data_IF_512247325113
#
_entry.id   IF_512247325113
#
_cell.length_a   1.000
_cell.length_b   1.000
_cell.length_c   1.000
_cell.angle_alpha   90.00
_cell.angle_beta   90.00
_cell.angle_gamma   90.00
#
_symmetry.space_group_name_H-M   'P 1'
#
loop_
_entity.id
_entity.type
_entity.pdbx_description
1 polymer ?
#
# COMPACT_ATOMS: atom_id res chain seq x y z
N UNK A 1 18.12 -30.16 2.45
CA UNK A 1 17.92 -31.66 1.86
C UNK A 1 16.41 -31.14 2.14
N UNK A 2 15.37 -31.75 1.37
CA UNK A 2 14.04 -32.40 1.87
C UNK A 2 13.33 -33.27 2.32
N UNK A 3 12.61 -33.32 3.68
CA UNK A 3 12.65 -34.88 3.61
C UNK A 3 11.71 -35.06 3.34
N UNK A 4 10.77 -37.00 3.38
CA UNK A 4 10.35 -37.61 2.67
C UNK A 4 9.30 -37.46 3.05
N UNK A 5 8.32 -36.84 2.25
CA UNK A 5 6.80 -36.48 2.14
C UNK A 5 6.03 -38.13 2.18
N UNK A 6 6.49 -38.68 1.66
CA UNK A 6 5.68 -40.40 1.77
C UNK A 6 5.14 -40.74 3.28
N UNK A 7 6.45 -40.51 4.05
CA UNK A 7 5.94 -41.05 5.64
C UNK A 7 5.42 -40.33 6.72
N UNK A 8 5.10 -39.17 6.23
CA UNK A 8 4.39 -38.30 6.82
C UNK A 8 2.73 -38.99 6.92
N UNK A 9 2.69 -38.96 8.39
CA UNK A 9 0.79 -39.25 7.83
C UNK A 9 -0.04 -38.51 7.77
N UNK A 10 -1.06 -38.76 7.23
CA UNK A 10 -1.95 -37.97 6.36
C UNK A 10 -2.77 -36.99 7.57
N UNK A 11 -3.24 -38.09 8.91
CA UNK A 11 -4.20 -38.07 9.54
C UNK A 11 -3.59 -37.01 10.70
N UNK A 12 -2.18 -37.37 10.86
CA UNK A 12 -1.35 -36.85 11.94
C UNK A 12 -1.49 -34.77 11.37
N UNK A 13 -0.85 -34.93 10.51
CA UNK A 13 -0.61 -33.79 9.61
C UNK A 13 -2.20 -33.11 8.87
N UNK A 14 -3.30 -33.24 9.33
CA UNK A 14 -4.19 -32.96 9.60
C UNK A 14 -4.92 -32.13 10.67
N UNK A 15 -4.90 -32.85 11.67
CA UNK A 15 -5.07 -32.19 12.66
C UNK A 15 -3.71 -30.84 13.24
N UNK A 16 -2.80 -31.44 12.83
CA UNK A 16 -2.03 -29.96 13.02
C UNK A 16 -2.22 -28.77 12.14
N UNK A 17 -3.01 -29.09 11.14
CA UNK A 17 -3.28 -28.42 9.67
C UNK A 17 -4.64 -26.94 10.36
N UNK A 18 -5.44 -28.43 10.98
CA UNK A 18 -6.89 -27.64 11.32
C UNK A 18 -6.86 -27.01 12.39
N UNK A 19 -5.92 -26.92 13.82
CA UNK A 19 -5.02 -26.50 14.69
C UNK A 19 -4.62 -24.88 14.09
N UNK A 20 -4.65 -24.84 12.86
CA UNK A 20 -3.80 -23.42 12.62
C UNK A 20 -2.05 -22.90 12.91
N UNK A 21 -1.39 -24.47 12.89
CA UNK A 21 -0.05 -24.42 13.16
C UNK A 21 0.85 -23.64 12.39
N UNK A 22 1.46 -22.96 12.84
CA UNK A 22 2.07 -21.70 11.89
C UNK A 22 2.92 -22.61 10.91
N UNK A 23 2.98 -22.34 9.36
CA UNK A 23 3.85 -22.49 8.67
C UNK A 23 5.30 -23.09 8.52
N UNK A 24 5.81 -22.15 9.47
CA UNK A 24 7.01 -22.66 9.86
C UNK A 24 7.83 -23.87 10.76
N UNK A 25 6.27 -24.13 11.97
CA UNK A 25 6.13 -25.12 13.06
C UNK A 25 5.64 -26.30 12.01
N UNK A 26 5.37 -26.01 11.06
CA UNK A 26 4.60 -27.36 10.24
C UNK A 26 6.28 -27.72 9.69
N UNK A 27 7.01 -27.17 8.85
CA UNK A 27 8.13 -27.13 8.15
C UNK A 27 9.18 -28.12 9.05
N UNK A 28 9.52 -27.71 10.50
CA UNK A 28 10.50 -27.62 11.14
C UNK A 28 9.95 -29.46 12.19
N UNK A 29 8.48 -29.33 12.09
CA UNK A 29 7.96 -30.84 12.38
C UNK A 29 8.38 -31.91 11.22
N UNK A 30 7.85 -31.59 10.45
CA UNK A 30 7.93 -32.31 9.31
C UNK A 30 8.94 -32.39 8.34
N UNK A 31 9.87 -31.77 8.84
CA UNK A 31 11.78 -31.36 8.27
C UNK A 31 11.09 -31.43 6.57
N UNK A 32 9.99 -30.34 6.35
CA UNK A 32 10.24 -30.05 4.88
C UNK A 32 9.80 -28.65 5.07
N UNK A 33 9.89 -28.58 3.37
CA UNK A 33 9.87 -27.11 2.85
C UNK A 33 8.59 -26.70 3.01
N UNK A 34 8.42 -25.13 2.84
CA UNK A 34 6.81 -24.62 2.57
C UNK A 34 6.26 -25.04 1.22
N UNK A 35 6.91 -25.38 0.49
CA UNK A 35 6.07 -25.82 -0.55
C UNK A 35 5.33 -27.00 -1.15
N UNK A 36 6.32 -27.76 -0.09
CA UNK A 36 5.94 -29.31 0.31
C UNK A 36 5.23 -29.48 1.35
N UNK A 37 4.85 -28.32 2.27
CA UNK A 37 4.11 -28.29 2.89
C UNK A 37 2.28 -27.51 1.91
N UNK A 38 2.73 -26.95 0.95
CA UNK A 38 1.30 -26.25 0.08
C UNK A 38 0.91 -27.53 -0.50
N UNK A 39 2.00 -28.45 -1.29
CA UNK A 39 1.43 -29.76 -1.95
C UNK A 39 0.94 -30.40 -0.78
N UNK A 40 1.67 -31.29 -0.21
CA UNK A 40 0.20 -31.81 0.84
C UNK A 40 -0.96 -31.20 0.53
N UNK A 41 -0.90 -30.23 1.31
CA UNK A 41 -2.85 -29.74 1.21
C UNK A 41 -3.67 -29.88 -0.05
N UNK A 42 -3.02 -29.69 -0.78
CA UNK A 42 -3.62 -29.70 -2.29
C UNK A 42 -3.74 -31.01 -2.66
N UNK A 43 -3.25 -31.92 -2.41
CA UNK A 43 -3.19 -33.32 -2.57
C UNK A 43 -4.04 -34.08 -1.60
N UNK A 44 -4.23 -33.56 -0.54
CA UNK A 44 -4.94 -33.95 0.59
C UNK A 44 -6.35 -33.39 0.58
N UNK A 45 -6.74 -32.70 -0.14
CA UNK A 45 -7.68 -31.21 -0.14
C UNK A 45 -7.93 -30.64 0.99
N UNK A 46 -7.00 -30.04 1.75
CA UNK A 46 -7.48 -30.05 3.01
C UNK A 46 -7.52 -27.79 3.27
N UNK A 47 -8.48 -27.57 3.77
CA UNK A 47 -9.45 -26.43 4.16
C UNK A 47 -8.09 -25.12 3.52
N UNK A 48 -8.60 -24.26 2.95
CA UNK A 48 -7.46 -23.34 2.86
C UNK A 48 -7.39 -22.27 4.25
N UNK A 49 -6.57 -22.20 5.14
CA UNK A 49 -6.31 -21.74 6.32
C UNK A 49 -6.55 -20.31 6.11
N UNK A 50 -6.74 -19.53 5.19
CA UNK A 50 -6.98 -18.24 4.55
C UNK A 50 -7.72 -18.11 3.55
N UNK A 51 -8.73 -18.97 3.35
CA UNK A 51 -9.61 -18.66 2.47
C UNK A 51 -10.25 -16.86 1.96
N UNK A 52 -9.66 -16.31 0.87
CA UNK A 52 -9.79 -14.50 0.73
C UNK A 52 -11.35 -14.72 0.06
N UNK A 53 -11.98 -16.41 -0.43
CA UNK A 53 -13.35 -15.94 -0.74
C UNK A 53 -14.39 -15.62 0.66
N UNK A 54 -13.93 -16.01 1.38
CA UNK A 54 -14.79 -16.09 2.68
C UNK A 54 -14.95 -14.48 3.10
N UNK A 55 -13.77 -14.00 2.52
CA UNK A 55 -13.33 -12.53 3.04
C UNK A 55 -14.30 -11.28 2.67
N UNK A 56 -14.85 -10.74 3.75
CA UNK A 56 -16.12 -9.61 3.46
C UNK A 56 -15.37 -8.90 2.59
N UNK A 57 -16.32 -8.51 1.43
CA UNK A 57 -15.32 -7.32 0.59
C UNK A 57 -16.77 -6.69 -0.01
N UNK A 58 -17.07 -5.62 0.45
CA UNK A 58 -18.51 -4.84 0.60
C UNK A 58 -18.26 -4.48 -1.09
N UNK A 59 -19.68 -4.90 -1.71
CA UNK A 59 -20.02 -4.40 -3.08
C UNK A 59 -19.33 -3.22 -3.32
N UNK A 60 -18.76 -3.02 -4.42
CA UNK A 60 -18.65 -1.77 -5.07
C UNK A 60 -19.77 -0.68 -5.11
N UNK A 61 -21.10 -1.02 -5.72
CA UNK A 61 -21.75 -0.33 -4.65
C UNK A 61 -22.50 0.32 -3.47
N UNK A 62 -21.77 -0.51 -2.77
CA UNK A 62 -22.14 0.08 -1.08
C UNK A 62 -21.23 0.89 -0.99
N UNK A 63 -20.08 0.85 -1.52
CA UNK A 63 -18.86 2.04 -1.48
C UNK A 63 -19.26 3.46 -2.49
N UNK A 64 -19.33 4.72 -1.24
CA UNK A 64 -19.52 5.86 -1.96
C UNK A 64 -17.69 6.22 -2.05
N UNK A 65 -17.32 6.66 -3.24
CA UNK A 65 -15.82 7.21 -3.09
C UNK A 65 -15.59 8.78 -2.57
N UNK A 66 -14.96 9.04 -2.30
CA UNK A 66 -14.84 9.95 -1.08
C UNK A 66 -14.56 11.37 -2.04
N UNK A 67 -15.40 12.03 -2.05
CA UNK A 67 -15.18 14.14 -2.84
C UNK A 67 -13.94 14.23 -2.69
N UNK A 68 -13.32 15.23 -3.86
CA UNK A 68 -12.50 15.88 -3.73
C UNK A 68 -12.26 16.75 -2.37
N UNK A 69 -13.48 17.00 -1.75
CA UNK A 69 -13.61 17.81 -0.74
C UNK A 69 -13.22 17.05 0.65
N UNK A 70 -13.85 16.04 0.17
CA UNK A 70 -13.94 15.07 1.77
C UNK A 70 -12.13 14.64 1.91
N UNK A 71 -11.46 14.46 0.44
CA UNK A 71 -10.41 14.07 0.41
C UNK A 71 -9.07 15.16 0.98
N UNK A 72 -9.41 16.47 0.26
CA UNK A 72 -8.96 17.69 1.26
C UNK A 72 -8.81 17.62 2.27
N UNK A 73 -9.84 17.63 3.32
CA UNK A 73 -10.30 17.78 4.58
C UNK A 73 -10.11 16.68 5.29
N UNK A 74 -9.55 15.23 4.94
CA UNK A 74 -8.71 14.45 6.00
C UNK A 74 -7.32 14.76 5.07
N UNK A 75 -7.11 14.93 4.18
CA UNK A 75 -5.38 14.95 4.34
C UNK A 75 -5.11 16.30 5.24
N UNK A 76 -6.16 17.09 5.31
CA UNK A 76 -5.55 18.06 6.24
C UNK A 76 -5.63 17.85 7.41
N UNK A 77 -6.44 17.21 7.78
CA UNK A 77 -6.45 16.29 8.76
C UNK A 77 -5.39 15.49 9.76
N UNK A 78 -4.60 14.98 8.73
CA UNK A 78 -3.93 13.85 8.80
C UNK A 78 -2.38 14.79 8.90
N UNK A 79 -2.50 15.69 8.37
CA UNK A 79 -1.39 17.00 8.12
C UNK A 79 -1.39 18.17 9.78
N UNK A 80 -2.51 18.01 10.11
CA UNK A 80 -2.26 18.53 11.41
C UNK A 80 -1.89 18.08 12.07
N UNK A 81 -1.58 16.44 12.69
CA UNK A 81 -1.67 15.39 13.52
C UNK A 81 0.17 15.48 13.38
N UNK A 82 1.14 16.05 12.70
CA UNK A 82 2.66 15.86 12.00
C UNK A 82 3.14 16.41 13.00
N UNK A 83 3.78 16.40 14.06
CA UNK A 83 5.08 16.58 14.39
C UNK A 83 6.45 17.34 13.55
N UNK A 84 7.00 18.14 13.84
CA UNK A 84 8.08 18.61 13.04
C UNK A 84 9.08 18.10 12.14
N UNK A 85 9.50 16.74 12.95
CA UNK A 85 10.08 16.08 12.16
C UNK A 85 9.25 15.03 11.14
N UNK A 86 8.04 14.68 11.38
CA UNK A 86 7.68 14.07 10.14
C UNK A 86 7.28 15.01 9.31
N UNK A 87 6.98 16.46 9.67
CA UNK A 87 7.10 17.27 8.72
C UNK A 87 8.15 17.48 7.53
N UNK A 88 9.31 17.32 8.40
CA UNK A 88 10.55 17.17 7.22
C UNK A 88 10.72 16.35 6.43
N UNK A 89 10.63 15.03 6.96
CA UNK A 89 10.51 13.68 6.39
C UNK A 89 9.94 13.68 5.54
N UNK A 90 8.03 14.21 5.06
CA UNK A 90 7.31 14.28 4.16
C UNK A 90 7.48 15.76 3.22
N UNK A 91 8.30 16.27 3.78
CA UNK A 91 8.77 17.54 3.20
C UNK A 91 9.15 17.11 1.46
N UNK A 92 8.50 17.96 0.34
CA UNK A 92 8.74 17.54 -0.92
C UNK A 92 9.41 18.17 -1.65
N UNK A 93 10.60 18.76 -1.64
CA UNK A 93 10.94 19.81 -2.80
C UNK A 93 11.03 19.66 -4.08
N UNK A 94 9.96 19.93 -5.27
CA UNK A 94 10.16 20.12 -6.45
C UNK A 94 10.91 21.09 -7.18
N UNK A 95 11.68 20.65 -7.33
CA UNK A 95 12.51 21.96 -8.41
C UNK A 95 11.24 22.54 -9.58
N UNK A 96 10.63 23.60 -9.62
CA UNK A 96 9.96 24.30 -10.48
C UNK A 96 11.08 24.92 -11.62
N UNK A 97 11.40 24.26 -12.56
CA UNK A 97 11.84 25.49 -13.77
C UNK A 97 10.84 26.31 -13.96
N UNK A 98 11.36 27.39 -14.04
CA UNK A 98 10.87 28.70 -13.96
C UNK A 98 11.25 29.19 -15.56
N UNK A 99 10.21 29.36 -17.06
CA UNK A 99 10.57 30.10 -17.57
C UNK A 99 10.35 31.44 -17.86
N UNK A 100 11.16 32.41 -18.25
CA UNK A 100 10.65 33.47 -18.27
C UNK A 100 9.93 33.96 -20.30
N UNK A 101 9.49 34.58 -20.15
CA UNK A 101 8.79 34.74 -20.89
C UNK A 101 9.50 36.49 -21.36
N UNK A 102 9.82 37.21 -22.52
CA UNK A 102 9.50 38.27 -22.85
C UNK A 102 8.38 38.71 -22.99
N UNK A 103 7.74 39.54 -22.32
CA UNK A 103 6.98 40.59 -22.64
C UNK A 103 6.80 41.59 -23.47
N UNK A 104 6.55 42.06 -24.49
CA UNK A 104 6.34 43.12 -25.58
C UNK A 104 5.96 44.54 -24.41
N UNK A 105 6.60 45.09 -24.42
CA UNK A 105 6.05 46.18 -23.46
C UNK A 105 5.62 46.85 -24.72
N UNK A 106 4.06 47.12 -24.95
CA UNK A 106 2.90 48.23 -25.11
C UNK A 106 3.59 49.54 -25.23
N UNK A 107 3.44 50.26 -25.81
CA UNK A 107 3.72 51.98 -25.29
C UNK A 107 3.05 52.95 -24.20
N UNK A 108 1.51 52.04 -23.82
CA UNK A 108 0.44 52.52 -22.98
C UNK A 108 1.02 51.53 -21.33
N UNK A 109 1.66 50.47 -21.65
CA UNK A 109 2.61 49.64 -20.41
C UNK A 109 4.26 50.13 -20.65
N UNK A 110 4.78 50.84 -21.18
CA UNK A 110 6.17 51.97 -20.60
C UNK A 110 5.63 53.07 -19.99
N UNK A 111 4.54 53.65 -20.79
CA UNK A 111 4.25 55.09 -20.12
C UNK A 111 3.63 55.14 -18.42
N UNK A 112 2.98 53.67 -18.27
CA UNK A 112 2.38 53.64 -16.86
C UNK A 112 4.05 53.02 -15.97
N UNK A 113 4.98 52.18 -16.81
CA UNK A 113 6.34 51.79 -15.89
C UNK A 113 6.98 53.07 -15.74
N UNK A 114 7.12 53.90 -16.64
CA UNK A 114 7.97 55.09 -16.48
C UNK A 114 7.13 55.95 -15.24
N UNK A 115 5.82 56.57 -15.13
CA UNK A 115 4.89 56.89 -13.91
C UNK A 115 5.43 56.28 -12.92
N UNK A 116 5.70 55.16 -12.49
CA UNK A 116 6.17 54.54 -11.47
C UNK A 116 7.62 54.11 -11.03
N UNK A 117 8.45 54.45 -11.94
CA UNK A 117 9.52 54.63 -11.95
C UNK A 117 10.16 56.32 -11.41
N UNK A 118 9.00 57.26 -11.63
CA UNK A 118 9.48 58.79 -11.31
C UNK A 118 9.18 59.11 -10.10
N UNK A 119 8.25 58.31 -8.93
CA UNK A 119 8.21 58.45 -7.52
C UNK A 119 9.11 58.15 -6.62
#
# INVERSE_FOLDING_TARGET
MAGVTATISATAFRADWDTHMPMRALCERYTITRDQVIRLRDVWNLPLRNDRRLRFKPKRSEMRDPTPREIAQACREIQAKWDERTREERSVIKTQYVSLRRIEMTEEALEAFHELEGE
#
